data_IF_580331036690
#
_entry.id   IF_580331036690
#
_cell.length_a   1.000
_cell.length_b   1.000
_cell.length_c   1.000
_cell.angle_alpha   90.00
_cell.angle_beta   90.00
_cell.angle_gamma   90.00
#
_symmetry.space_group_name_H-M   'P 1'
#
loop_
_entity.id
_entity.type
_entity.pdbx_description
1 polymer ?
#
# COMPACT_ATOMS: atom_id res chain seq x y z
N UNK A 1 3.64 -13.63 3.20
CA UNK A 1 2.97 -12.21 3.53
C UNK A 1 3.47 -10.77 2.85
N UNK A 2 2.54 -10.10 2.41
CA UNK A 2 3.39 -9.15 1.42
C UNK A 2 3.22 -8.24 1.98
N UNK A 3 5.15 -8.32 2.24
CA UNK A 3 6.15 -7.29 3.12
C UNK A 3 5.84 -6.55 1.70
N UNK A 4 5.92 -6.40 0.16
CA UNK A 4 5.85 -5.53 -0.61
C UNK A 4 5.06 -5.07 -1.26
N UNK A 5 3.43 -5.46 -1.25
CA UNK A 5 2.37 -5.56 -2.34
C UNK A 5 1.76 -4.14 -2.63
N UNK A 6 1.08 -4.69 -3.23
CA UNK A 6 0.09 -3.44 -4.17
C UNK A 6 -1.75 -4.01 -3.77
N UNK A 7 -2.61 -3.56 -3.47
CA UNK A 7 -3.44 -3.82 -4.12
C UNK A 7 -4.69 -2.50 -4.29
N UNK A 8 -5.93 -2.79 -4.88
CA UNK A 8 -6.70 -1.89 -5.79
C UNK A 8 -7.77 -2.52 -6.22
N UNK A 9 -8.77 -1.14 -5.85
CA UNK A 9 -10.46 -1.47 -5.89
C UNK A 9 -10.59 -1.30 -7.13
N UNK A 10 -11.44 -2.29 -7.34
CA UNK A 10 -11.80 -2.43 -8.78
C UNK A 10 -12.93 -1.53 -9.38
N UNK A 11 -13.38 -0.78 -8.45
CA UNK A 11 -14.69 0.20 -8.63
C UNK A 11 -13.94 1.36 -8.80
N UNK A 12 -13.10 2.01 -7.78
CA UNK A 12 -12.99 3.14 -7.72
C UNK A 12 -11.08 3.73 -8.33
N UNK A 13 -10.66 2.49 -8.63
CA UNK A 13 -9.24 2.34 -9.17
C UNK A 13 -8.37 2.69 -8.21
N UNK A 14 -8.62 3.15 -6.60
CA UNK A 14 -8.01 3.38 -5.33
C UNK A 14 -7.14 2.59 -5.13
N UNK A 15 -5.84 2.71 -5.04
CA UNK A 15 -4.26 1.60 -5.01
C UNK A 15 -3.91 2.02 -3.64
N UNK A 16 -3.74 0.65 -3.21
CA UNK A 16 -3.03 1.03 -1.72
C UNK A 16 -1.73 0.31 -1.74
N UNK A 17 -0.66 1.05 -1.79
CA UNK A 17 1.10 0.12 -1.03
C UNK A 17 1.36 -0.37 -0.18
N UNK A 18 1.74 -1.35 0.33
CA UNK A 18 2.11 -1.57 1.72
C UNK A 18 3.79 -1.83 1.13
N UNK A 19 4.88 -1.41 2.14
CA UNK A 19 6.17 -1.51 2.27
C UNK A 19 6.53 -1.41 3.61
N UNK A 20 7.57 -2.32 4.09
CA UNK A 20 7.84 -2.36 5.32
C UNK A 20 8.84 -0.89 5.16
N UNK A 21 8.56 -0.45 6.46
CA UNK A 21 9.73 0.54 7.23
C UNK A 21 11.01 -0.73 7.44
N UNK A 22 11.94 -0.24 6.59
CA UNK A 22 13.37 -0.98 6.47
C UNK A 22 14.21 -0.34 8.24
N UNK A 23 13.90 1.10 8.14
CA UNK A 23 14.40 1.65 9.37
C UNK A 23 13.37 1.01 10.60
N UNK A 24 12.77 0.81 10.57
CA UNK A 24 11.86 -0.12 12.11
C UNK A 24 12.81 -1.60 12.37
N UNK A 25 12.71 -1.22 14.11
CA UNK A 25 13.51 -2.05 15.09
C UNK A 25 13.06 -3.67 14.31
N UNK A 26 13.69 -5.03 14.53
CA UNK A 26 13.40 -6.26 14.03
C UNK A 26 12.19 -6.74 14.63
N UNK A 27 12.37 -6.22 16.07
CA UNK A 27 11.63 -6.52 17.39
C UNK A 27 9.69 -5.92 16.99
N UNK A 28 9.71 -4.64 16.51
CA UNK A 28 8.27 -4.44 16.17
C UNK A 28 8.52 -3.82 14.92
N UNK A 29 8.19 -4.57 13.67
CA UNK A 29 8.29 -4.68 12.12
C UNK A 29 6.92 -3.31 11.64
N UNK A 30 6.70 -2.10 11.18
CA UNK A 30 6.19 -1.31 11.18
C UNK A 30 6.18 -1.42 9.41
N UNK A 31 4.63 -1.01 8.86
CA UNK A 31 4.51 -0.76 7.56
C UNK A 31 4.08 0.17 7.15
N UNK A 32 4.68 0.54 6.13
CA UNK A 32 3.97 1.89 5.51
C UNK A 32 2.52 1.76 4.53
N UNK A 33 1.82 2.31 4.82
CA UNK A 33 0.54 1.95 3.32
C UNK A 33 0.10 3.66 2.78
N UNK A 34 0.52 3.30 1.35
CA UNK A 34 0.48 4.34 1.17
C UNK A 34 -1.05 4.51 0.07
N UNK A 35 -2.06 5.22 0.20
CA UNK A 35 -3.20 5.21 -0.46
C UNK A 35 -3.25 6.21 -2.19
N UNK A 36 -3.06 6.20 -3.11
CA UNK A 36 -3.46 7.01 -3.84
C UNK A 36 -4.68 6.71 -5.06
N UNK A 37 -4.69 7.24 -6.03
CA UNK A 37 -5.31 7.06 -7.08
C UNK A 37 -4.37 7.34 -8.84
N UNK A 38 -4.17 6.16 -9.20
CA UNK A 38 -3.30 6.39 -10.57
C UNK A 38 -4.56 7.70 -11.57
N UNK A 39 -3.24 8.05 -12.05
CA UNK A 39 -3.68 9.53 -12.84
C UNK A 39 -3.26 8.73 -14.11
N UNK A 40 -3.78 8.86 -15.49
CA UNK A 40 -3.11 8.50 -16.74
C UNK A 40 -1.92 9.30 -16.67
N UNK A 41 -1.09 8.84 -17.21
CA UNK A 41 -0.09 10.02 -17.44
C UNK A 41 0.60 10.78 -16.88
N UNK A 42 0.02 10.33 -15.34
CA UNK A 42 0.37 11.81 -14.53
C UNK A 42 0.77 11.00 -12.78
N UNK A 43 2.22 11.53 -12.16
CA UNK A 43 1.91 10.79 -10.90
C UNK A 43 1.07 10.90 -9.65
N UNK A 44 0.63 9.86 -9.11
CA UNK A 44 -0.28 9.33 -8.47
C UNK A 44 -0.32 10.29 -7.44
N UNK A 45 -1.95 10.90 -7.05
CA UNK A 45 -1.98 11.44 -6.12
C UNK A 45 -1.91 10.64 -4.70
N UNK A 46 -0.95 10.67 -4.27
CA UNK A 46 -0.96 10.30 -3.02
C UNK A 46 -1.59 11.28 -1.67
N UNK A 47 -2.83 10.35 -1.71
CA UNK A 47 -3.38 11.04 -0.54
C UNK A 47 -3.19 10.80 0.64
N UNK A 48 -2.91 9.56 1.03
CA UNK A 48 -2.08 9.63 2.62
C UNK A 48 -1.23 8.42 2.61
N UNK A 49 -0.48 8.54 3.48
CA UNK A 49 0.44 7.67 4.11
C UNK A 49 0.43 7.60 5.61
N UNK A 50 0.05 6.06 6.21
CA UNK A 50 -0.27 5.62 7.27
C UNK A 50 1.01 4.58 7.76
N UNK A 51 1.55 4.86 9.27
CA UNK A 51 2.52 3.82 9.34
C UNK A 51 1.63 2.59 10.91
N UNK A 52 1.49 1.82 10.14
CA UNK A 52 0.94 0.96 10.68
C UNK A 52 1.81 -0.46 11.52
N UNK A 53 1.72 -1.22 12.18
CA UNK A 53 2.38 -2.10 12.79
C UNK A 53 1.98 -3.65 11.66
N UNK A 54 3.29 -4.19 11.73
CA UNK A 54 2.91 -5.67 10.89
C UNK A 54 1.89 -5.83 11.10
N UNK A 55 0.91 -6.29 11.97
CA UNK A 55 0.18 -7.15 12.43
C UNK A 55 -1.63 -6.54 11.97
N UNK A 56 -1.20 -5.15 12.13
CA UNK A 56 -2.52 -3.86 11.55
C UNK A 56 -2.11 -4.23 10.65
N UNK A 57 -1.62 -4.10 9.44
CA UNK A 57 -1.06 -3.59 8.30
C UNK A 57 -1.62 -4.97 7.35
N UNK A 58 -1.73 -5.98 7.92
CA UNK A 58 -2.02 -7.78 7.36
C UNK A 58 -3.78 -7.65 7.45
N UNK A 59 -4.14 -7.25 8.74
CA UNK A 59 -5.27 -7.18 8.87
C UNK A 59 -6.09 -6.25 8.14
N UNK A 60 -5.31 -4.68 7.44
CA UNK A 60 -5.84 -4.37 6.80
C UNK A 60 -6.27 -4.88 5.33
N UNK A 61 -4.92 -5.70 4.76
CA UNK A 61 -5.09 -6.03 3.81
C UNK A 61 -5.82 -7.24 3.38
N UNK A 62 -6.38 -8.09 4.57
CA UNK A 62 -7.00 -9.29 4.74
C UNK A 62 -8.51 -8.52 4.35
N UNK A 63 -8.80 -7.35 5.20
CA UNK A 63 -10.29 -6.89 5.15
C UNK A 63 -10.30 -5.82 3.93
N UNK A 64 -9.21 -5.43 3.18
CA UNK A 64 -9.35 -5.39 1.67
C UNK A 64 -9.56 -5.99 0.29
N UNK A 65 -8.96 -7.16 1.13
CA UNK A 65 -8.97 -8.25 -0.31
C UNK A 65 -10.94 -9.25 0.16
N UNK A 66 -11.13 -9.06 1.69
CA UNK A 66 -12.68 -9.52 1.69
C UNK A 66 -13.38 -8.47 1.10
N UNK A 67 -13.32 -7.49 1.37
CA UNK A 67 -14.69 -6.54 0.47
C UNK A 67 -14.15 -6.49 -1.21
N UNK A 68 -13.70 -7.27 -1.33
CA UNK A 68 -13.42 -7.11 -3.42
C UNK A 68 -11.69 -6.43 -3.89
N UNK A 69 -11.12 -5.92 -2.93
CA UNK A 69 -9.76 -5.34 -3.62
C UNK A 69 -9.46 -6.92 -3.88
N UNK A 70 -8.26 -6.42 -4.97
CA UNK A 70 -7.33 -7.15 -5.56
C UNK A 70 -6.02 -7.29 -5.84
N UNK A 71 -5.06 -7.98 -5.46
CA UNK A 71 -3.25 -7.75 -5.40
C UNK A 71 -3.16 -7.00 -7.05
N UNK A 72 -2.48 -6.58 -6.98
CA UNK A 72 -2.08 -5.44 -8.38
C UNK A 72 -0.69 -5.45 -8.81
N UNK A 73 -0.63 -5.22 -9.90
CA UNK A 73 0.96 -4.58 -10.21
C UNK A 73 1.37 -3.69 -10.36
N UNK A 74 2.38 -2.74 -9.40
CA UNK A 74 3.03 -2.01 -9.06
C UNK A 74 2.53 -1.06 -9.90
N UNK A 75 1.68 0.26 -9.18
CA UNK A 75 0.76 1.26 -10.26
C UNK A 75 1.90 2.60 -10.01
N UNK A 76 2.69 2.80 -9.41
CA UNK A 76 3.83 3.76 -8.90
C UNK A 76 5.35 2.90 -8.84
N UNK A 77 6.29 4.29 -9.29
CA UNK A 77 7.44 3.81 -9.16
C UNK A 77 7.78 3.65 -7.22
N UNK A 78 8.58 3.12 -6.90
CA UNK A 78 9.11 3.67 -5.62
C UNK A 78 9.89 4.35 -5.31
N UNK A 79 10.11 5.09 -6.23
CA UNK A 79 11.32 6.42 -6.63
C UNK A 79 10.79 7.65 -7.03
N UNK A 80 9.91 7.81 -7.13
CA UNK A 80 8.77 9.24 -6.73
C UNK A 80 9.36 9.78 -5.66
N UNK A 81 10.30 10.06 -4.60
CA UNK A 81 10.48 10.95 -3.92
C UNK A 81 11.35 11.79 -4.51
N UNK A 82 11.12 12.89 -5.77
CA UNK A 82 11.83 14.00 -6.02
C UNK A 82 11.75 15.18 -5.07
#
# INVERSE_FOLDING_TARGET
MPHQDWIQDPNSADTKRFHTDEKSWSRDPYVFVDSGRPLSGDPPLLKTRVHLSQQTADQLWQELVRVGWRPCSPQWSPDSDI
#
